data_IF_992780834588
#
_entry.id   IF_992780834588
#
_cell.length_a   1.000
_cell.length_b   1.000
_cell.length_c   1.000
_cell.angle_alpha   90.00
_cell.angle_beta   90.00
_cell.angle_gamma   90.00
#
_symmetry.space_group_name_H-M   'P 1'
#
loop_
_entity.id
_entity.type
_entity.pdbx_description
1 polymer ?
#
# COMPACT_ATOMS: atom_id res chain seq x y z
N UNK A 1 58.12 41.90 -14.55
CA UNK A 1 57.55 41.76 -15.61
C UNK A 1 56.55 40.80 -16.41
N UNK A 2 55.89 40.37 -15.27
CA UNK A 2 54.28 40.69 -16.11
C UNK A 2 53.80 39.72 -17.27
N UNK A 3 53.79 38.33 -17.14
CA UNK A 3 52.61 38.18 -18.43
C UNK A 3 51.66 36.67 -17.33
N UNK A 4 50.54 37.03 -16.70
CA UNK A 4 49.75 36.13 -16.72
C UNK A 4 49.21 35.39 -18.12
N UNK A 5 48.91 34.30 -18.45
CA UNK A 5 48.11 33.64 -19.83
C UNK A 5 47.36 32.70 -18.42
N UNK A 6 45.79 33.12 -18.20
CA UNK A 6 44.99 31.78 -17.11
C UNK A 6 44.39 30.87 -18.40
N UNK A 7 44.40 29.42 -17.89
CA UNK A 7 43.18 28.62 -18.05
C UNK A 7 42.48 27.50 -17.14
N UNK A 8 41.82 27.67 -16.25
CA UNK A 8 41.66 26.85 -15.51
C UNK A 8 40.60 26.02 -16.75
N UNK A 9 40.92 24.58 -16.44
CA UNK A 9 39.77 24.25 -17.46
C UNK A 9 38.56 23.12 -16.65
N UNK A 10 37.71 24.15 -16.09
CA UNK A 10 36.31 23.85 -15.64
C UNK A 10 35.66 22.49 -15.79
N UNK A 11 35.73 21.62 -14.90
CA UNK A 11 35.76 19.51 -14.56
C UNK A 11 34.93 19.92 -13.87
N UNK A 12 33.53 20.25 -13.69
CA UNK A 12 32.76 20.16 -13.12
C UNK A 12 31.94 18.55 -13.08
N UNK A 13 32.51 17.99 -12.40
CA UNK A 13 31.78 16.22 -12.14
C UNK A 13 30.91 16.64 -11.01
N UNK A 14 29.59 16.83 -11.90
CA UNK A 14 28.56 16.58 -11.13
C UNK A 14 28.32 15.02 -11.21
N UNK A 15 28.59 14.32 -10.13
CA UNK A 15 28.37 13.04 -10.13
C UNK A 15 26.83 13.51 -9.35
N UNK A 16 25.60 13.01 -10.06
CA UNK A 16 24.33 13.22 -9.37
C UNK A 16 24.42 12.07 -8.59
N UNK A 17 23.37 12.35 -7.08
CA UNK A 17 22.78 11.56 -6.92
C UNK A 17 21.86 10.55 -7.54
N UNK A 18 21.81 9.43 -8.11
CA UNK A 18 21.12 8.57 -8.67
C UNK A 18 20.02 8.10 -7.33
N UNK A 19 18.84 8.64 -8.19
CA UNK A 19 17.57 8.19 -7.65
C UNK A 19 17.55 6.74 -7.93
N UNK A 20 18.21 5.92 -7.56
CA UNK A 20 17.45 4.60 -7.26
C UNK A 20 15.67 4.65 -6.68
N UNK A 21 14.71 4.23 -8.18
CA UNK A 21 13.48 4.17 -7.79
C UNK A 21 13.63 2.62 -7.01
N UNK A 22 13.68 2.68 -6.07
CA UNK A 22 13.12 1.07 -5.28
C UNK A 22 11.92 0.93 -5.54
N UNK A 23 11.79 0.31 -6.50
CA UNK A 23 10.41 -1.21 -6.67
C UNK A 23 11.14 -1.86 -5.00
N UNK A 24 9.71 -1.14 -4.00
CA UNK A 24 10.12 -2.32 -2.67
C UNK A 24 8.97 -3.26 -2.91
N UNK A 25 10.27 -3.92 -3.87
CA UNK A 25 10.09 -5.71 -3.37
C UNK A 25 10.64 -6.00 -1.93
N UNK A 26 9.87 -5.21 -0.92
CA UNK A 26 10.41 -5.97 0.48
C UNK A 26 10.72 -7.75 0.27
N UNK A 27 11.81 -8.29 0.85
CA UNK A 27 12.38 -9.48 0.79
C UNK A 27 11.22 -9.80 2.30
N UNK A 28 10.18 -11.17 2.04
CA UNK A 28 9.02 -11.91 2.86
C UNK A 28 10.52 -12.67 3.77
N UNK A 29 10.74 -11.28 5.05
CA UNK A 29 11.41 -12.00 6.29
C UNK A 29 10.33 -13.47 6.76
N UNK A 30 10.82 -14.24 6.49
CA UNK A 30 9.79 -15.76 7.31
C UNK A 30 9.84 -16.08 8.74
N UNK A 31 8.03 -15.51 8.78
CA UNK A 31 8.37 -15.93 10.36
C UNK A 31 7.64 -14.53 10.75
N UNK A 32 7.47 -13.29 10.30
CA UNK A 32 7.31 -12.30 10.82
C UNK A 32 5.82 -11.67 10.34
N UNK A 33 5.01 -11.14 11.05
CA UNK A 33 3.64 -10.81 10.90
C UNK A 33 3.43 -9.77 9.65
N UNK A 34 3.15 -9.58 8.56
CA UNK A 34 3.05 -8.32 7.98
C UNK A 34 2.92 -6.89 8.51
N UNK A 35 3.64 -5.89 8.25
CA UNK A 35 3.44 -4.54 8.82
C UNK A 35 2.04 -4.22 8.19
N UNK A 36 1.03 -3.22 8.58
CA UNK A 36 0.00 -2.67 7.69
C UNK A 36 0.35 -1.60 6.91
N UNK A 37 0.33 -1.20 6.03
CA UNK A 37 0.94 -0.70 4.97
C UNK A 37 0.00 -0.82 3.32
N UNK A 38 0.63 -0.48 2.28
CA UNK A 38 0.01 -0.89 1.21
C UNK A 38 0.03 -2.05 0.47
N UNK A 39 -0.35 -2.82 0.37
CA UNK A 39 -0.09 -4.13 -0.15
C UNK A 39 -1.27 -4.85 -1.35
N UNK A 40 -1.44 -4.94 -2.19
CA UNK A 40 -2.16 -5.89 -3.39
C UNK A 40 -1.84 -7.44 -4.20
N UNK A 41 -2.41 -7.91 -4.48
CA UNK A 41 -2.52 -8.92 -5.07
C UNK A 41 -3.53 -9.94 -6.11
N UNK A 42 -3.61 -10.43 -6.80
CA UNK A 42 -4.80 -11.21 -7.86
C UNK A 42 -5.02 -10.24 -8.73
N UNK A 43 -6.14 -10.13 -9.82
CA UNK A 43 -6.76 -9.53 -10.51
C UNK A 43 -6.80 -10.22 -11.55
N UNK A 44 -7.20 -9.37 -12.61
CA UNK A 44 -7.30 -9.85 -13.88
C UNK A 44 -8.37 -11.66 -13.88
N UNK A 45 -7.70 -12.57 -13.99
CA UNK A 45 -8.74 -14.11 -13.69
C UNK A 45 -8.22 -14.27 -12.24
N UNK A 46 -7.84 -13.79 -11.55
CA UNK A 46 -7.62 -14.20 -10.39
C UNK A 46 -8.53 -13.31 -9.20
N UNK A 47 -9.30 -13.33 -8.32
CA UNK A 47 -9.70 -12.67 -7.06
C UNK A 47 -9.11 -11.20 -6.83
N UNK A 48 -9.55 -10.33 -6.61
CA UNK A 48 -8.41 -9.42 -6.32
C UNK A 48 -8.15 -9.07 -4.77
N UNK A 49 -7.35 -8.40 -3.96
CA UNK A 49 -7.21 -8.43 -3.13
C UNK A 49 -6.20 -7.31 -2.98
N UNK A 50 -7.21 -5.92 -1.77
CA UNK A 50 -6.18 -4.92 -1.71
C UNK A 50 -6.10 -4.17 -0.18
N UNK A 51 -4.71 -4.55 0.41
CA UNK A 51 -5.15 -2.78 1.44
C UNK A 51 -4.46 -1.50 0.88
N UNK A 52 -4.98 -0.68 2.04
CA UNK A 52 -4.40 0.41 2.43
C UNK A 52 -4.15 1.12 3.84
N UNK A 53 -3.36 1.20 5.01
CA UNK A 53 -2.68 2.02 5.91
C UNK A 53 -3.48 3.77 5.55
N UNK A 54 -4.28 3.81 6.04
CA UNK A 54 -4.89 5.65 6.38
C UNK A 54 -5.40 5.84 7.56
N UNK A 55 -4.80 7.05 7.77
CA UNK A 55 -5.59 7.60 9.37
C UNK A 55 -5.55 6.82 10.50
N UNK A 56 -4.28 5.65 10.30
CA UNK A 56 -4.69 4.87 11.58
C UNK A 56 -5.90 3.53 11.24
N UNK A 57 -6.17 3.40 10.10
CA UNK A 57 -7.32 2.62 9.82
C UNK A 57 -6.73 1.56 8.60
N UNK A 58 -6.78 0.37 8.72
CA UNK A 58 -6.89 -0.61 7.34
C UNK A 58 -8.08 -0.55 6.51
N UNK A 59 -7.93 0.05 5.28
CA UNK A 59 -8.56 0.00 4.10
C UNK A 59 -8.76 -1.58 3.79
N UNK A 60 -10.19 -2.59 3.46
CA UNK A 60 -9.44 -4.02 2.79
C UNK A 60 -10.72 -3.73 1.49
N UNK A 61 -10.02 -3.63 0.34
CA UNK A 61 -10.86 -3.99 -1.04
C UNK A 61 -10.56 -5.13 -1.65
N UNK A 62 -12.27 -5.43 -2.32
CA UNK A 62 -12.09 -6.96 -2.93
C UNK A 62 -12.04 -6.49 -4.67
N UNK A 63 -11.81 -5.17 -5.12
CA UNK A 63 -12.01 -4.71 -6.92
C UNK A 63 -10.57 -3.89 -6.50
N UNK A 64 -10.12 -4.06 -7.69
CA UNK A 64 -9.08 -2.89 -8.17
C UNK A 64 -9.72 -1.63 -8.42
N UNK A 65 -10.81 -1.29 -8.63
CA UNK A 65 -11.45 0.00 -8.71
C UNK A 65 -11.84 0.88 -8.05
N UNK A 66 -12.50 0.28 -6.83
CA UNK A 66 -12.65 0.64 -5.24
C UNK A 66 -11.43 0.99 -4.74
N UNK A 67 -10.60 0.10 -4.81
CA UNK A 67 -8.94 0.39 -4.27
C UNK A 67 -8.24 1.48 -4.89
N UNK A 68 -8.39 1.79 -6.04
CA UNK A 68 -7.56 3.04 -7.28
C UNK A 68 -8.60 4.08 -6.51
N UNK A 69 -9.97 4.01 -6.97
CA UNK A 69 -10.54 5.22 -6.47
C UNK A 69 -10.00 6.00 -4.89
N UNK A 70 -9.95 5.05 -4.12
CA UNK A 70 -9.60 5.05 -2.62
C UNK A 70 -8.30 5.53 -2.79
N UNK A 71 -7.27 5.13 -3.55
CA UNK A 71 -6.20 5.78 -3.61
C UNK A 71 -5.97 7.31 -4.20
N UNK A 72 -6.84 7.41 -4.43
CA UNK A 72 -7.22 8.78 -5.16
C UNK A 72 -7.51 9.79 -4.60
N UNK A 73 -8.34 9.48 -3.34
CA UNK A 73 -9.61 10.40 -2.93
C UNK A 73 -9.24 10.04 -1.43
N UNK A 74 -8.54 9.61 -1.29
CA UNK A 74 -8.97 9.09 0.61
C UNK A 74 -9.94 8.66 1.00
N UNK A 75 -11.47 8.92 0.35
CA UNK A 75 -12.38 8.36 0.77
C UNK A 75 -13.00 7.34 0.57
N UNK A 76 -13.37 6.79 1.49
CA UNK A 76 -14.28 5.41 1.60
C UNK A 76 -15.97 5.20 1.60
N UNK A 77 -16.08 4.89 0.48
CA UNK A 77 -17.89 4.55 0.15
C UNK A 77 -18.46 3.72 1.77
N UNK A 78 -18.54 4.57 2.60
CA UNK A 78 -19.40 4.18 3.74
C UNK A 78 -21.10 3.50 3.42
N UNK A 79 -21.15 3.40 2.39
CA UNK A 79 -22.75 2.71 1.87
C UNK A 79 -22.08 1.25 1.35
N UNK A 80 -20.43 1.01 0.70
CA UNK A 80 -20.24 -0.01 0.35
C UNK A 80 -18.76 -0.52 1.28
N UNK A 81 -19.10 -0.12 2.65
CA UNK A 81 -17.95 -0.79 2.99
C UNK A 81 -18.69 -1.23 5.03
N UNK A 82 -17.77 -1.93 6.05
CA UNK A 82 -17.72 -2.65 6.84
C UNK A 82 -16.86 -2.23 7.80
N UNK A 83 -17.34 -1.48 9.34
CA UNK A 83 -15.97 -1.24 9.58
C UNK A 83 -15.61 -2.13 10.85
N UNK A 84 -14.76 -2.54 11.46
CA UNK A 84 -14.52 -3.59 12.94
C UNK A 84 -13.63 -3.37 13.28
N UNK A 85 -13.82 -2.53 14.32
CA UNK A 85 -12.87 -1.95 15.61
C UNK A 85 -12.45 -2.29 16.13
N UNK A 86 -10.82 -2.33 16.51
CA UNK A 86 -9.71 -3.29 17.04
C UNK A 86 -9.77 -4.40 16.76
N UNK A 87 -9.60 -4.64 15.45
CA UNK A 87 -9.56 -5.95 14.54
C UNK A 87 -8.19 -5.94 13.69
N UNK A 88 -7.50 -4.82 13.40
CA UNK A 88 -6.68 -4.75 13.35
C UNK A 88 -5.32 -4.77 14.08
N UNK A 89 -3.81 -5.58 13.69
CA UNK A 89 -2.86 -6.31 14.22
C UNK A 89 -2.29 -5.30 14.88
N UNK A 90 -2.84 -3.81 15.31
CA UNK A 90 -2.18 -2.78 16.21
C UNK A 90 -3.35 -2.59 16.69
N UNK A 91 -4.50 -3.06 17.20
CA UNK A 91 -6.06 -2.56 17.75
C UNK A 91 -6.27 -1.53 16.75
N UNK A 92 -6.05 -0.92 15.43
CA UNK A 92 -6.58 -0.28 14.29
C UNK A 92 -8.11 -0.91 14.04
N UNK A 93 -9.21 0.23 13.33
CA UNK A 93 -10.20 0.01 13.17
C UNK A 93 -9.59 -0.37 11.61
N UNK A 94 -10.25 -1.45 11.24
CA UNK A 94 -10.50 -2.40 9.53
C UNK A 94 -12.05 -2.27 8.58
N UNK A 95 -11.47 -1.40 8.26
CA UNK A 95 -12.91 -0.79 7.14
C UNK A 95 -12.97 -2.03 5.66
N UNK A 96 -13.62 -2.73 5.46
CA UNK A 96 -13.84 -3.71 4.51
C UNK A 96 -14.95 -3.66 3.55
N UNK A 97 -14.73 -3.73 2.21
CA UNK A 97 -15.11 -3.00 1.58
C UNK A 97 -16.54 -4.50 1.22
N UNK A 98 -17.71 -4.00 1.24
CA UNK A 98 -18.96 -4.31 1.74
C UNK A 98 -19.61 -4.11 0.41
N UNK A 99 -21.05 -5.35 -0.03
CA UNK A 99 -21.46 -5.11 -1.38
C UNK A 99 -22.89 -6.11 -1.07
N UNK A 100 -24.45 -5.02 -1.05
CA UNK A 100 -25.12 -5.67 -0.66
C UNK A 100 -25.61 -6.70 -1.19
N UNK A 101 -25.32 -7.10 -2.56
CA UNK A 101 -25.37 -8.27 -3.58
C UNK A 101 -24.05 -9.29 -3.78
N UNK A 102 -23.13 -8.65 -2.42
CA UNK A 102 -22.38 -10.27 -2.46
C UNK A 102 -21.65 -9.92 -1.31
N UNK A 103 -22.41 -10.32 -0.44
CA UNK A 103 -22.20 -10.62 1.21
C UNK A 103 -20.65 -11.45 1.23
N UNK A 104 -20.65 -12.66 0.67
CA UNK A 104 -19.59 -13.60 0.79
C UNK A 104 -18.08 -12.53 0.09
N UNK A 105 -18.15 -11.66 -0.62
CA UNK A 105 -16.89 -11.18 -0.88
C UNK A 105 -16.80 -10.09 0.75
N UNK A 106 -17.55 -10.01 1.54
CA UNK A 106 -17.13 -9.17 2.43
C UNK A 106 -16.08 -10.38 3.47
N UNK A 107 -16.87 -11.46 3.72
CA UNK A 107 -16.61 -11.85 4.43
C UNK A 107 -15.09 -12.86 4.25
N UNK A 108 -15.03 -13.23 2.75
CA UNK A 108 -14.22 -13.50 2.11
C UNK A 108 -12.62 -12.77 2.54
N UNK A 109 -12.73 -11.60 2.35
CA UNK A 109 -11.73 -9.84 2.42
C UNK A 109 -11.45 -9.84 4.06
N UNK A 110 -12.37 -10.26 4.78
CA UNK A 110 -12.19 -10.16 5.95
C UNK A 110 -11.17 -11.51 6.31
N UNK A 111 -11.69 -12.77 6.34
CA UNK A 111 -11.01 -14.11 6.34
C UNK A 111 -9.11 -13.67 5.59
N UNK A 112 -9.33 -13.61 4.72
CA UNK A 112 -7.85 -12.92 3.91
C UNK A 112 -6.75 -12.37 4.76
N UNK A 113 -8.04 -10.99 4.98
CA UNK A 113 -7.02 -10.04 6.24
C UNK A 113 -6.65 -11.01 7.16
N UNK A 114 -7.70 -11.63 8.16
CA UNK A 114 -7.14 -12.33 9.63
C UNK A 114 -6.20 -13.61 9.37
N UNK A 115 -6.33 -13.97 8.73
CA UNK A 115 -5.11 -14.70 7.60
C UNK A 115 -3.60 -14.47 7.80
N UNK A 116 -3.78 -13.22 6.78
CA UNK A 116 -2.77 -12.74 6.60
C UNK A 116 -1.76 -11.88 7.48
N UNK A 117 -2.71 -11.14 8.69
CA UNK A 117 -1.81 -10.88 10.46
C UNK A 117 -2.00 -12.22 10.89
N UNK A 118 -1.98 -13.49 11.14
CA UNK A 118 -2.53 -14.11 12.04
C UNK A 118 -3.49 -13.75 13.30
N UNK A 119 -4.86 -13.00 12.70
CA UNK A 119 -5.44 -12.64 13.90
C UNK A 119 -6.87 -13.94 13.98
N UNK A 120 -6.98 -14.28 15.56
CA UNK A 120 -7.96 -14.77 15.80
C UNK A 120 -9.59 -14.70 15.83
#
# INVERSE_FOLDING_TARGET
>A
MHRQIILPVLAILLTGCGGESRTATAPVANGAKPTPGSYSEGGGLSRYYGEELYDKRIYVFGTKDMHNAFKASHAADVTKSKSYIGEGPNHETVVVQAEKDQPAMTERLLETFRKRYALQ
#
